data_IF_353246030255
#
_entry.id   IF_353246030255
#
_cell.length_a   1.000
_cell.length_b   1.000
_cell.length_c   1.000
_cell.angle_alpha   90.00
_cell.angle_beta   90.00
_cell.angle_gamma   90.00
#
_symmetry.space_group_name_H-M   'P 1'
#
loop_
_entity.id
_entity.type
_entity.pdbx_description
1 polymer ?
#
# COMPACT_ATOMS: atom_id res chain seq x y z
N UNK A 1 -12.86 15.73 15.99
CA UNK A 1 -12.22 15.74 14.53
C UNK A 1 -12.69 14.46 13.70
N UNK A 2 -13.33 14.58 12.93
CA UNK A 2 -13.71 13.17 12.17
C UNK A 2 -12.74 12.98 11.14
N UNK A 3 -12.26 11.82 10.80
CA UNK A 3 -11.92 11.60 9.62
C UNK A 3 -12.70 10.81 8.83
N UNK A 4 -12.86 11.37 7.48
CA UNK A 4 -14.08 10.62 6.58
C UNK A 4 -13.20 10.32 5.35
N UNK A 5 -13.58 9.25 4.83
CA UNK A 5 -13.42 8.73 3.50
C UNK A 5 -14.09 9.22 2.88
N UNK A 6 -13.37 9.47 1.37
CA UNK A 6 -13.44 10.57 0.07
C UNK A 6 -12.98 9.59 -0.91
N UNK A 7 -13.70 9.48 -1.78
CA UNK A 7 -13.23 9.40 -3.25
C UNK A 7 -12.02 10.58 -3.54
N UNK A 8 -10.99 10.14 -4.53
CA UNK A 8 -9.91 10.74 -5.20
C UNK A 8 -9.25 10.20 -6.44
N UNK A 9 -9.17 10.57 -7.31
CA UNK A 9 -8.99 10.12 -8.23
C UNK A 9 -7.31 9.83 -8.41
N UNK A 10 -6.81 8.94 -9.31
CA UNK A 10 -5.31 8.77 -9.47
C UNK A 10 -4.13 9.99 -9.54
N UNK A 11 -4.47 10.75 -10.00
CA UNK A 11 -4.03 12.12 -9.95
C UNK A 11 -3.85 12.82 -8.64
N UNK A 12 -5.09 12.78 -8.24
CA UNK A 12 -4.86 13.31 -7.07
C UNK A 12 -4.21 12.78 -5.80
N UNK A 13 -4.22 11.64 -6.05
CA UNK A 13 -3.68 10.66 -4.96
C UNK A 13 -2.28 10.72 -5.38
N UNK A 14 -1.66 10.84 -6.55
CA UNK A 14 -0.24 10.60 -7.02
C UNK A 14 0.32 11.92 -6.74
N UNK A 15 -0.67 12.97 -6.53
CA UNK A 15 0.03 14.54 -6.09
C UNK A 15 0.54 14.21 -4.90
N UNK A 16 -0.61 13.78 -4.02
CA UNK A 16 -0.58 13.68 -2.24
C UNK A 16 0.72 12.68 -2.13
N UNK A 17 0.98 11.74 -2.70
CA UNK A 17 2.23 11.09 -2.23
C UNK A 17 3.65 11.74 -2.97
N UNK A 18 3.68 12.83 -4.02
CA UNK A 18 4.35 13.22 -4.70
C UNK A 18 5.10 14.50 -3.09
N UNK A 19 4.12 15.12 -2.66
CA UNK A 19 4.30 15.86 -2.01
C UNK A 19 5.05 15.27 -0.71
N UNK A 20 4.19 14.44 -0.10
CA UNK A 20 4.82 13.53 1.04
C UNK A 20 5.18 12.57 1.63
N UNK A 21 5.16 11.86 0.34
CA UNK A 21 6.65 10.36 0.10
C UNK A 21 7.74 10.69 -0.52
N UNK A 22 8.82 11.43 -0.01
CA UNK A 22 10.01 11.28 -0.86
C UNK A 22 11.11 10.45 -1.40
N UNK A 23 10.57 9.42 -0.97
CA UNK A 23 11.02 7.78 -1.69
C UNK A 23 10.30 7.00 -2.40
N UNK A 24 9.23 7.32 -3.10
CA UNK A 24 8.20 6.45 -4.35
C UNK A 24 7.49 7.68 -5.30
N UNK A 25 8.12 7.35 -6.22
CA UNK A 25 7.67 7.97 -7.63
C UNK A 25 5.97 7.19 -7.36
N UNK A 26 5.51 8.66 -8.56
CA UNK A 26 3.69 8.21 -8.94
C UNK A 26 3.33 6.52 -9.18
N UNK A 27 2.03 6.31 -8.54
CA UNK A 27 1.79 4.89 -9.31
C UNK A 27 1.34 4.90 -10.46
N UNK A 28 1.62 4.50 -11.44
CA UNK A 28 0.96 4.64 -12.93
C UNK A 28 -0.03 3.66 -13.35
N UNK A 29 -0.68 2.38 -12.77
CA UNK A 29 -1.47 1.65 -13.09
C UNK A 29 -2.11 1.51 -11.66
N UNK A 30 -3.35 1.44 -11.68
CA UNK A 30 -4.18 1.43 -10.64
C UNK A 30 -5.63 0.60 -10.44
N UNK A 31 -6.07 -0.21 -9.68
CA UNK A 31 -7.43 -0.67 -9.62
C UNK A 31 -8.85 0.54 -9.13
N UNK A 32 -8.04 0.64 -7.45
CA UNK A 32 -9.01 1.43 -6.65
C UNK A 32 -7.99 2.68 -6.29
N UNK A 33 -8.05 3.76 -6.07
CA UNK A 33 -7.81 5.01 -5.14
C UNK A 33 -8.66 5.66 -3.89
N UNK A 34 -8.37 5.67 -2.67
CA UNK A 34 -9.32 6.58 -1.92
C UNK A 34 -8.90 7.49 -1.07
N UNK A 35 -9.11 8.74 -0.59
CA UNK A 35 -8.61 9.67 0.07
C UNK A 35 -9.30 9.66 1.87
N UNK A 36 -8.86 10.11 2.30
CA UNK A 36 -9.02 10.55 3.84
C UNK A 36 -9.22 11.98 4.12
N UNK A 37 -9.87 12.93 4.11
CA UNK A 37 -10.09 14.08 4.44
C UNK A 37 -10.30 14.08 6.87
N UNK A 38 -9.41 15.72 6.81
CA UNK A 38 -10.12 16.00 8.25
C UNK A 38 -10.32 17.74 7.71
N UNK A 39 -11.98 17.08 8.09
CA UNK A 39 -12.52 18.56 7.57
C UNK A 39 -12.23 18.61 6.04
N UNK A 40 -12.00 20.16 6.00
CA UNK A 40 -11.41 20.30 4.15
C UNK A 40 -10.17 19.71 3.44
N UNK A 41 -9.52 19.40 4.39
CA UNK A 41 -8.17 18.97 4.25
C UNK A 41 -8.22 17.58 3.76
N UNK A 42 -7.35 17.03 2.73
CA UNK A 42 -7.51 16.13 2.28
C UNK A 42 -5.66 15.75 3.64
N UNK A 43 -6.19 14.36 4.22
CA UNK A 43 -4.37 13.55 5.07
C UNK A 43 -4.39 12.94 5.02
N UNK A 44 -4.52 11.99 3.76
CA UNK A 44 -4.13 10.54 3.25
C UNK A 44 -4.67 10.29 2.37
N UNK A 45 -4.16 9.12 1.64
CA UNK A 45 -4.56 8.62 -0.10
C UNK A 45 -3.72 6.89 0.39
N UNK A 46 -4.71 6.19 -0.28
CA UNK A 46 -4.40 4.52 -0.65
C UNK A 46 -4.53 4.82 -1.96
N UNK A 47 -3.74 3.58 -2.53
CA UNK A 47 -3.83 3.42 -3.87
C UNK A 47 -3.85 1.83 -4.00
N UNK A 48 -4.67 1.05 -4.94
CA UNK A 48 -4.22 -0.31 -5.32
C UNK A 48 -4.83 -1.22 -6.29
N UNK A 49 -3.86 -1.87 -6.61
CA UNK A 49 -3.81 -2.54 -8.09
C UNK A 49 -3.29 -3.59 -8.43
N UNK A 50 -3.21 -4.19 -9.54
CA UNK A 50 -2.42 -5.53 -9.59
C UNK A 50 -1.15 -5.60 -8.33
N UNK A 51 -1.00 -6.70 -8.08
CA UNK A 51 0.43 -7.45 -7.72
C UNK A 51 1.65 -6.78 -8.47
N UNK A 52 2.74 -6.09 -7.93
CA UNK A 52 3.59 -6.27 -8.60
C UNK A 52 4.53 -7.23 -8.52
N UNK A 53 4.73 -8.40 -7.71
CA UNK A 53 5.11 -9.42 -7.74
C UNK A 53 3.93 -10.59 -8.76
N UNK A 54 4.89 -11.00 -10.20
CA UNK A 54 3.80 -11.42 -11.02
C UNK A 54 3.41 -12.75 -10.42
N UNK A 55 4.02 -13.31 -9.73
CA UNK A 55 3.79 -14.80 -9.09
C UNK A 55 2.54 -14.58 -7.80
N UNK A 56 2.01 -13.44 -7.42
CA UNK A 56 1.27 -13.19 -6.60
C UNK A 56 -0.37 -12.59 -7.47
N UNK A 57 0.14 -12.30 -8.64
CA UNK A 57 -1.45 -11.95 -9.60
C UNK A 57 -1.92 -13.19 -10.03
N UNK A 58 -3.43 -13.81 -8.96
CA UNK A 58 -3.71 -14.31 -9.88
C UNK A 58 -5.55 -13.97 -9.89
N UNK A 59 -5.23 -12.84 -10.42
CA UNK A 59 -6.57 -12.26 -11.02
C UNK A 59 -7.59 -11.88 -9.74
N UNK A 60 -7.40 -12.43 -8.90
CA UNK A 60 -8.46 -12.37 -7.74
C UNK A 60 -7.46 -11.65 -5.98
N UNK A 61 -6.52 -11.60 -6.74
CA UNK A 61 -5.32 -10.56 -5.76
C UNK A 61 -5.26 -9.38 -5.80
N UNK A 62 -5.29 -8.55 -4.70
CA UNK A 62 -5.25 -6.61 -5.17
C UNK A 62 -4.05 -6.98 -4.45
N UNK A 63 -3.41 -5.38 -4.86
CA UNK A 63 -2.02 -4.88 -3.77
C UNK A 63 -2.02 -3.42 -3.66
N UNK A 64 -2.29 -3.35 -2.34
CA UNK A 64 -1.87 -2.08 -2.11
C UNK A 64 -0.52 -1.58 -1.77
N UNK A 65 -0.56 -0.44 -2.87
CA UNK A 65 0.97 0.14 -3.32
C UNK A 65 1.59 1.12 -2.93
N UNK A 66 0.32 1.99 -2.52
CA UNK A 66 0.98 2.87 -1.88
C UNK A 66 0.11 3.73 -0.85
N UNK A 67 0.13 3.71 0.44
CA UNK A 67 -0.63 4.35 1.51
C UNK A 67 0.54 5.55 2.55
N UNK A 68 -0.19 6.73 1.81
CA UNK A 68 0.80 7.83 2.18
C UNK A 68 -0.29 9.07 2.87
N UNK A 69 0.04 9.66 4.22
CA UNK A 69 -0.38 10.33 5.19
C UNK A 69 0.22 11.58 5.35
N UNK A 70 -0.42 12.78 5.78
CA UNK A 70 0.27 13.61 6.43
C UNK A 70 0.87 13.84 7.99
N UNK A 71 0.38 12.24 8.36
CA UNK A 71 0.86 12.07 10.05
C UNK A 71 -0.32 11.86 10.72
N UNK A 72 -1.43 11.97 10.18
CA UNK A 72 -2.83 12.22 10.49
C UNK A 72 -2.92 11.04 11.45
N UNK A 73 -3.72 10.99 12.57
CA UNK A 73 -3.51 9.52 13.62
C UNK A 73 -4.80 8.76 13.01
N UNK A 74 -4.43 7.65 13.03
CA UNK A 74 -5.56 6.64 12.24
C UNK A 74 -6.28 6.90 11.06
N UNK A 75 -5.51 7.71 10.04
CA UNK A 75 -5.90 7.80 8.58
C UNK A 75 -5.22 6.34 7.90
N UNK A 76 -4.00 6.00 8.01
CA UNK A 76 -3.65 5.09 7.68
C UNK A 76 -4.33 3.48 7.84
N UNK A 77 -4.69 2.87 8.53
CA UNK A 77 -5.93 2.13 9.18
C UNK A 77 -6.94 2.23 8.68
N UNK A 78 -7.32 3.57 8.48
CA UNK A 78 -8.90 3.40 8.00
C UNK A 78 -9.08 3.25 6.17
N UNK A 79 -7.61 3.43 5.72
CA UNK A 79 -7.29 3.85 4.33
C UNK A 79 -7.08 1.90 3.85
N UNK A 80 -5.99 1.33 4.85
CA UNK A 80 -6.40 0.09 4.77
C UNK A 80 -7.31 -0.73 5.03
N UNK A 81 -7.93 -0.85 5.78
CA UNK A 81 -9.36 -0.95 6.02
C UNK A 81 -10.51 -1.44 4.83
N UNK A 82 -10.73 0.64 3.93
CA UNK A 82 -11.00 0.69 3.34
C UNK A 82 -11.01 0.14 1.77
N UNK A 83 -9.65 -0.01 1.83
CA UNK A 83 -9.71 -0.91 0.11
C UNK A 83 -9.49 -2.13 0.36
N UNK A 84 -9.71 -2.67 1.59
CA UNK A 84 -10.15 -4.40 1.76
C UNK A 84 -11.20 -4.40 1.50
N UNK A 85 -12.53 -3.70 2.05
CA UNK A 85 -13.48 -3.72 2.25
C UNK A 85 -14.18 -3.08 0.63
N UNK A 86 -13.36 -2.22 -0.14
CA UNK A 86 -14.01 -2.40 -1.97
C UNK A 86 -13.24 -3.57 -2.15
N UNK A 87 -12.42 -3.85 -1.99
CA UNK A 87 -11.39 -5.10 -2.51
C UNK A 87 -12.58 -6.40 -2.96
N UNK A 88 -12.72 -6.80 -1.50
CA UNK A 88 -13.73 -7.65 -1.53
C UNK A 88 -15.45 -7.48 -1.84
N UNK A 89 -15.59 -5.98 -1.75
CA UNK A 89 -17.06 -5.50 -2.57
C UNK A 89 -16.90 -5.82 -3.63
N UNK A 90 -15.72 -5.80 -4.96
CA UNK A 90 -15.74 -5.97 -6.27
C UNK A 90 -15.44 -7.77 -6.49
N UNK A 91 -15.07 -8.37 -5.46
CA UNK A 91 -15.07 -9.91 -6.02
C UNK A 91 -13.57 -10.13 -5.94
N UNK A 92 -12.35 -9.61 -5.23
CA UNK A 92 -11.20 -9.74 -4.95
C UNK A 92 -11.28 -10.96 -4.08
N UNK A 93 -10.31 -11.77 -3.59
CA UNK A 93 -10.26 -12.60 -2.36
C UNK A 93 -9.64 -12.90 -1.19
N UNK A 94 -8.50 -11.75 -2.11
CA UNK A 94 -6.72 -11.43 -0.86
C UNK A 94 -6.21 -10.09 -1.45
N UNK A 95 -6.17 -9.52 -0.24
CA UNK A 95 -5.12 -8.06 -0.32
C UNK A 95 -3.77 -8.38 0.00
N UNK A 96 -2.88 -7.95 -0.95
CA UNK A 96 -1.60 -7.77 0.13
C UNK A 96 -0.76 -6.40 -0.03
N UNK A 97 -0.10 -6.74 0.75
CA UNK A 97 0.88 -5.21 1.12
C UNK A 97 2.68 -5.59 1.69
N UNK A 98 3.18 -4.60 1.54
CA UNK A 98 4.70 -5.06 2.16
C UNK A 98 5.32 -4.10 2.98
N UNK A 99 5.74 -4.01 3.67
CA UNK A 99 6.26 -3.05 4.91
C UNK A 99 7.81 -3.44 4.77
N UNK A 100 8.62 -2.26 5.12
CA UNK A 100 9.92 -2.48 5.66
C UNK A 100 10.02 -3.05 7.18
N UNK A 101 10.81 -4.31 7.12
CA UNK A 101 10.85 -5.19 8.70
C UNK A 101 10.77 -4.23 9.32
N UNK A 102 11.25 -2.83 9.83
CA UNK A 102 12.00 -1.73 10.38
C UNK A 102 10.73 -0.77 10.85
N UNK A 103 9.53 -1.22 9.80
CA UNK A 103 7.76 -0.37 10.28
C UNK A 103 6.99 -1.08 11.01
N UNK A 104 6.19 -0.79 11.81
CA UNK A 104 5.89 -1.55 13.19
C UNK A 104 4.90 -2.05 12.95
N UNK A 105 4.14 -1.84 11.68
CA UNK A 105 2.97 -2.32 10.92
C UNK A 105 1.63 -2.01 12.03
N UNK A 106 1.38 -1.41 12.62
CA UNK A 106 0.59 -0.70 13.84
C UNK A 106 -0.93 -0.90 12.99
N UNK A 107 -0.91 0.03 11.99
CA UNK A 107 -1.70 0.69 10.86
C UNK A 107 -2.32 -0.68 10.45
N UNK A 108 -2.04 -1.41 10.16
CA UNK A 108 -1.85 -2.51 9.69
C UNK A 108 -2.70 -3.81 10.20
N UNK A 109 -2.15 -4.09 11.46
CA UNK A 109 -2.81 -4.62 12.64
C UNK A 109 -3.88 -3.63 13.03
N UNK A 110 -3.91 -2.97 13.46
CA UNK A 110 -5.60 -2.21 13.39
C UNK A 110 -6.56 -2.28 12.16
N UNK A 111 -5.97 -2.83 11.23
CA UNK A 111 -7.02 -2.57 10.47
C UNK A 111 -7.46 -4.46 10.41
N UNK A 112 -6.96 -5.32 11.21
CA UNK A 112 -6.60 -6.45 10.91
C UNK A 112 -6.84 -7.71 9.72
N UNK A 113 -4.90 -6.81 9.39
CA UNK A 113 -4.45 -7.65 8.73
C UNK A 113 -3.35 -8.44 9.32
N UNK A 114 -2.89 -9.70 8.84
CA UNK A 114 -1.70 -10.19 9.38
C UNK A 114 -0.56 -10.49 8.48
N UNK A 115 0.58 -10.49 9.30
CA UNK A 115 1.85 -10.36 8.39
C UNK A 115 2.36 -11.96 8.83
N UNK A 116 2.24 -12.30 7.29
CA UNK A 116 2.84 -13.38 6.70
C UNK A 116 3.54 -13.96 6.98
N UNK A 117 5.13 -12.69 7.32
CA UNK A 117 6.88 -13.42 7.75
C UNK A 117 7.41 -12.37 6.60
N UNK A 118 8.40 -12.68 6.00
CA UNK A 118 9.13 -12.23 5.37
C UNK A 118 9.33 -12.96 3.72
N UNK A 119 9.71 -11.32 3.21
CA UNK A 119 9.19 -11.24 1.59
C UNK A 119 9.86 -10.48 0.65
N UNK A 120 11.00 -10.84 0.63
CA UNK A 120 12.05 -10.05 -0.43
C UNK A 120 12.91 -8.93 -0.39
N UNK A 121 12.87 -8.32 -0.35
CA UNK A 121 13.88 -7.34 -0.15
C UNK A 121 15.97 -7.38 -0.38
N UNK A 122 16.46 -8.85 -0.64
CA UNK A 122 17.43 -8.91 -1.06
C UNK A 122 18.10 -8.48 -2.80
N UNK A 123 19.42 -8.27 -2.84
CA UNK A 123 20.05 -7.37 -3.67
C UNK A 123 19.52 -8.26 -5.14
N UNK A 124 19.31 -7.77 -6.34
CA UNK A 124 19.09 -8.00 -7.00
C UNK A 124 20.24 -8.66 -7.84
N UNK A 125 21.42 -8.52 -7.42
CA UNK A 125 22.75 -8.63 -8.31
C UNK A 125 22.92 -10.61 -7.53
N UNK A 126 23.34 -11.72 -8.52
CA UNK A 126 23.87 -13.02 -8.37
C UNK A 126 25.59 -13.17 -9.42
N UNK A 127 25.60 -13.95 -8.25
CA UNK A 127 26.81 -14.67 -8.75
C UNK A 127 27.11 -15.03 -10.43
N UNK A 128 26.00 -15.34 -11.40
CA UNK A 128 26.05 -15.39 -12.62
C UNK A 128 25.16 -14.06 -13.56
N UNK A 129 24.93 -13.22 -12.61
CA UNK A 129 24.17 -11.67 -13.62
C UNK A 129 23.94 -10.89 -12.52
N UNK A 130 25.22 -9.98 -12.25
CA UNK A 130 25.20 -8.79 -11.77
C UNK A 130 24.43 -7.90 -12.44
N UNK A 131 23.50 -7.04 -11.02
CA UNK A 131 22.54 -6.09 -11.23
C UNK A 131 22.76 -4.68 -10.29
N UNK A 132 22.90 -3.75 -11.03
CA UNK A 132 22.79 -2.30 -9.90
C UNK A 132 21.44 -2.35 -9.11
N UNK A 133 21.38 -2.52 -7.38
CA UNK A 133 20.47 -2.17 -6.80
C UNK A 133 19.68 -0.77 -6.99
N UNK A 134 18.51 -0.64 -6.94
CA UNK A 134 17.98 0.15 -7.59
C UNK A 134 17.31 0.83 -5.98
N UNK A 135 16.93 0.61 -5.07
CA UNK A 135 16.77 0.69 -3.64
C UNK A 135 17.26 -0.02 -2.60
N UNK A 136 17.56 0.48 -1.39
CA UNK A 136 17.92 -0.24 -0.30
C UNK A 136 17.72 -1.43 -0.46
N UNK A 137 18.90 -2.50 0.00
CA UNK A 137 18.45 -3.51 0.39
C UNK A 137 18.05 -3.97 1.96
N UNK A 138 17.03 -3.95 1.73
CA UNK A 138 15.95 -4.35 2.87
C UNK A 138 15.37 -5.77 2.84
N UNK A 139 14.94 -6.27 4.04
CA UNK A 139 13.66 -7.06 4.09
C UNK A 139 12.64 -6.92 4.22
N UNK A 140 11.40 -6.59 3.58
CA UNK A 140 10.55 -6.74 3.81
C UNK A 140 9.44 -7.76 4.39
N UNK A 141 8.83 -7.38 4.78
CA UNK A 141 7.78 -7.92 5.34
C UNK A 141 5.80 -8.00 4.46
N UNK A 142 5.68 -9.08 4.44
CA UNK A 142 3.98 -9.38 3.61
C UNK A 142 3.19 -9.19 4.64
N UNK A 143 2.12 -8.48 4.36
CA UNK A 143 0.36 -8.50 5.01
C UNK A 143 -0.77 -9.26 4.31
N UNK A 144 -1.16 -9.62 4.72
CA UNK A 144 -2.06 -10.09 4.10
C UNK A 144 -3.93 -9.75 4.86
N UNK A 145 -4.71 -9.72 3.96
CA UNK A 145 -6.16 -9.65 4.62
C UNK A 145 -6.87 -10.56 3.47
N UNK A 146 -7.93 -11.57 4.03
CA UNK A 146 -8.64 -12.32 2.99
C UNK A 146 -10.09 -11.57 3.34
N UNK A 147 -10.91 -12.39 1.86
CA UNK A 147 -12.15 -12.12 2.78
C UNK A 147 -13.03 -12.92 3.73
#
# INVERSE_FOLDING_TARGET
MSLVLVPVTLRDANEFVRVHHRHHGPVVGYRLAVGVRNGDELCGVGIAGRPVARMSDTGLCLEVTRVCTNGCRNAASMLYGALSRAAFALGYTKVITYTLCTETGTSLRAAGWKCIGEAGGGSWSRPSRERLDKHPIQMKLRWEVTA
#
